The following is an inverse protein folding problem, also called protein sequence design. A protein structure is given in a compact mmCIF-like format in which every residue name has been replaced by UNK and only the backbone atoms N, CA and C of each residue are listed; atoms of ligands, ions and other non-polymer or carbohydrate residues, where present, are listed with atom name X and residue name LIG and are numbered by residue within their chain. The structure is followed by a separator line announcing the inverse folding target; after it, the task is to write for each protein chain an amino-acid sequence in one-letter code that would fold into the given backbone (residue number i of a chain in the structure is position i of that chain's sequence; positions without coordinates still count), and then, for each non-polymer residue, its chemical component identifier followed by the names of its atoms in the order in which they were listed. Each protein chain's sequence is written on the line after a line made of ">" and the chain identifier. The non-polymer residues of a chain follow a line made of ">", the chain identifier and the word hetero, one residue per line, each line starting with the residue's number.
data_IF_604343840055
#
_entry.id   IF_604343840055
#
_cell.length_a   1.000
_cell.length_b   1.000
_cell.length_c   1.000
_cell.angle_alpha   90.00
_cell.angle_beta   90.00
_cell.angle_gamma   90.00
#
_symmetry.space_group_name_H-M   'P 1'
#
loop_
_entity.id
_entity.type
_entity.pdbx_description
1 polymer ?
#
# COMPACT_ATOMS: atom_id res chain seq x y z
N UNK A 1 -1.44 -6.48 2.40
CA UNK A 1 -0.44 -6.55 1.51
C UNK A 1 0.56 -5.14 1.28
N UNK A 2 1.84 -5.06 1.35
CA UNK A 2 2.50 -3.66 1.14
C UNK A 2 2.99 -4.29 0.29
N UNK A 3 3.35 -3.18 -1.02
CA UNK A 3 4.40 -3.01 -1.94
C UNK A 3 4.95 -1.58 -1.72
N UNK A 4 6.76 -2.02 -1.50
CA UNK A 4 7.72 -1.00 -1.51
C UNK A 4 8.14 -1.13 -2.55
N UNK A 5 8.56 0.11 -2.87
CA UNK A 5 9.37 0.39 -4.32
C UNK A 5 10.40 1.95 -3.32
N UNK A 6 11.65 2.04 -3.19
CA UNK A 6 12.81 2.63 -2.80
C UNK A 6 11.40 3.10 -1.52
N UNK A 7 11.17 4.24 -1.59
CA UNK A 7 11.03 5.23 -0.38
C UNK A 7 9.29 4.53 -0.59
N UNK A 8 8.94 4.99 -1.09
CA UNK A 8 7.01 4.53 -1.85
C UNK A 8 6.28 3.31 -1.30
N UNK A 9 5.89 3.44 -0.72
CA UNK A 9 5.01 2.49 0.19
C UNK A 9 3.55 2.27 -0.56
N UNK A 10 2.87 1.02 -0.44
CA UNK A 10 1.60 0.89 -1.20
C UNK A 10 0.48 -0.28 -0.15
N UNK A 11 0.32 0.57 0.82
CA UNK A 11 -1.01 -0.50 1.40
C UNK A 11 -2.10 -1.31 0.70
N UNK A 12 -2.77 -2.25 0.12
CA UNK A 12 -3.61 -2.74 -0.56
C UNK A 12 -5.01 -3.13 0.56
N UNK A 13 -6.24 -2.70 0.38
CA UNK A 13 -7.44 -3.15 1.21
C UNK A 13 -7.59 -4.61 0.32
N UNK A 14 -7.79 -4.80 -0.56
CA UNK A 14 -8.66 -6.03 -1.75
C UNK A 14 -7.20 -5.96 -2.36
N UNK A 15 -7.00 -7.67 -2.43
CA UNK A 15 -5.79 -8.55 -3.15
C UNK A 15 -6.79 -8.95 -4.40
N UNK A 16 -6.45 -10.53 -4.35
CA UNK A 16 -6.87 -11.13 -5.56
C UNK A 16 -8.26 -11.47 -5.40
N UNK A 17 -9.02 -10.70 -5.98
CA UNK A 17 -10.14 -11.45 -6.90
C UNK A 17 -11.22 -10.06 -7.67
N UNK A 18 -12.08 -10.55 -8.34
CA UNK A 18 -13.03 -9.72 -9.10
C UNK A 18 -13.21 -8.13 -8.66
N UNK A 19 -12.93 -7.39 -9.83
CA UNK A 19 -13.12 -6.24 -9.54
C UNK A 19 -14.41 -5.97 -8.73
N UNK A 20 -15.56 -5.96 -9.24
CA UNK A 20 -17.04 -6.49 -8.75
C UNK A 20 -16.93 -6.87 -7.13
N UNK A 21 -16.37 -7.59 -7.07
CA UNK A 21 -15.53 -7.94 -5.38
C UNK A 21 -15.27 -7.35 -4.77
N UNK A 22 -14.28 -6.49 -4.94
CA UNK A 22 -13.71 -5.20 -4.62
C UNK A 22 -14.39 -4.33 -4.34
N UNK A 23 -15.04 -3.84 -5.73
CA UNK A 23 -16.02 -2.54 -4.58
C UNK A 23 -16.87 -2.69 -3.75
N UNK A 24 -17.48 -4.09 -3.61
CA UNK A 24 -18.76 -4.94 -2.96
C UNK A 24 -18.02 -4.51 -1.64
N UNK A 25 -16.60 -5.08 -1.39
CA UNK A 25 -15.93 -5.18 -0.14
C UNK A 25 -15.44 -3.77 0.75
N UNK A 26 -15.74 -2.72 -0.35
CA UNK A 26 -15.40 -1.45 0.45
C UNK A 26 -16.34 -1.37 1.97
N UNK A 27 -16.04 -0.98 2.77
CA UNK A 27 -16.74 -0.57 4.04
C UNK A 27 -16.22 -0.07 4.90
N UNK A 28 -16.70 0.65 6.20
CA UNK A 28 -15.96 1.61 6.95
C UNK A 28 -15.09 1.10 7.90
N UNK A 29 -15.76 -0.25 8.51
CA UNK A 29 -14.60 -1.10 9.09
C UNK A 29 -13.64 -1.70 8.73
N UNK A 30 -13.61 -1.83 7.24
CA UNK A 30 -12.50 -2.96 6.45
C UNK A 30 -11.62 -1.39 5.88
N UNK A 31 -12.10 0.01 5.72
CA UNK A 31 -11.34 1.05 5.36
C UNK A 31 -10.51 1.48 6.84
N UNK A 32 -10.90 1.42 7.72
CA UNK A 32 -10.78 2.11 9.44
C UNK A 32 -9.36 1.14 9.63
N UNK A 33 -9.66 -0.71 9.68
CA UNK A 33 -9.08 -1.12 10.06
C UNK A 33 -7.69 -1.44 8.88
N UNK A 34 -7.76 -1.62 8.16
CA UNK A 34 -6.67 -1.06 6.92
C UNK A 34 -5.57 0.09 7.18
N UNK A 35 -6.57 1.53 7.89
CA UNK A 35 -5.99 2.81 8.04
C UNK A 35 -5.18 2.13 9.61
N UNK A 36 -5.84 1.81 10.22
CA UNK A 36 -5.09 1.29 12.07
C UNK A 36 -3.87 0.27 11.68
N UNK A 37 -4.21 -0.45 10.63
CA UNK A 37 -3.29 -1.54 10.18
C UNK A 37 -1.90 -0.93 9.80
N UNK A 38 -1.99 0.20 8.67
CA UNK A 38 -1.11 0.71 8.48
C UNK A 38 -0.01 1.74 9.26
N UNK A 39 -0.94 2.14 10.18
CA UNK A 39 -0.41 3.18 11.40
C UNK A 39 0.54 2.35 12.00
N UNK A 40 -0.03 1.24 12.99
CA UNK A 40 0.56 0.66 13.64
C UNK A 40 1.73 -0.73 12.81
N UNK A 41 1.97 -1.04 11.97
CA UNK A 41 3.05 -1.36 10.81
C UNK A 41 4.32 -0.51 10.57
N UNK A 42 3.92 1.15 10.28
CA UNK A 42 4.74 1.86 10.05
C UNK A 42 5.58 2.42 11.53
N UNK A 43 4.65 2.27 12.65
CA UNK A 43 5.22 2.61 13.90
C UNK A 43 5.97 1.94 14.17
N UNK A 44 5.79 0.65 14.35
CA UNK A 44 6.68 -0.54 14.34
C UNK A 44 8.03 -0.58 13.83
N UNK A 45 8.39 0.02 12.45
CA UNK A 45 9.02 0.28 11.47
C UNK A 45 9.73 1.98 12.21
N UNK A 46 9.06 2.31 13.26
CA UNK A 46 10.18 3.56 13.92
C UNK A 46 9.56 4.96 13.49
N UNK A 47 8.90 5.10 12.49
CA UNK A 47 8.04 6.51 12.25
C UNK A 47 7.14 6.68 12.84
N UNK A 48 7.11 7.77 13.66
CA UNK A 48 6.91 7.65 15.17
C UNK A 48 5.33 8.43 15.12
N UNK A 49 4.94 9.24 13.31
CA UNK A 49 3.97 9.63 13.52
C UNK A 49 3.53 9.58 11.72
N UNK A 50 3.20 8.52 11.46
CA UNK A 50 2.76 8.08 9.61
C UNK A 50 1.63 8.67 9.33
N UNK A 51 2.10 9.46 8.07
CA UNK A 51 1.07 9.82 7.52
C UNK A 51 0.70 8.99 6.36
N UNK A 52 -0.94 8.31 6.27
CA UNK A 52 -1.50 7.58 5.42
C UNK A 52 -1.87 8.21 4.85
N UNK A 53 -2.07 8.52 3.18
CA UNK A 53 -2.61 8.45 2.40
C UNK A 53 -3.80 7.74 1.90
N UNK A 54 -4.91 8.05 1.74
CA UNK A 54 -5.84 6.87 1.22
C UNK A 54 -6.70 7.56 -0.03
N UNK A 55 -6.30 5.93 -0.71
CA UNK A 55 -7.06 6.24 -2.06
C UNK A 55 -8.75 6.53 -2.68
N UNK A 56 -9.34 7.28 -3.21
CA UNK A 56 -10.49 7.09 -3.46
C UNK A 56 -11.13 5.55 -4.04
N UNK A 57 -11.99 5.40 -3.91
CA UNK A 57 -12.61 3.96 -4.96
C UNK A 57 -13.52 4.53 -6.21
N UNK A 58 -13.63 5.14 -6.59
CA UNK A 58 -14.65 5.94 -7.97
C UNK A 58 -13.21 7.14 -8.43
N UNK A 59 -13.80 7.56 -9.81
CA UNK A 59 -12.74 8.48 -10.32
C UNK A 59 -13.23 9.88 -9.22
N UNK A 60 -12.20 10.87 -9.56
CA UNK A 60 -12.15 11.62 -8.80
C UNK A 60 -12.65 11.38 -7.14
N UNK A 61 -12.51 10.22 -6.78
CA UNK A 61 -12.93 10.02 -5.60
C UNK A 61 -14.52 10.39 -5.04
N UNK A 62 -15.36 10.09 -6.06
CA UNK A 62 -16.98 9.88 -6.20
C UNK A 62 -17.03 11.31 -6.75
N UNK A 63 -16.88 12.34 -7.19
CA UNK A 63 -17.62 13.90 -7.48
C UNK A 63 -18.63 14.50 -6.93
N UNK A 64 -18.31 14.13 -5.36
CA UNK A 64 -19.41 14.69 -4.60
C UNK A 64 -20.47 13.48 -4.66
N UNK A 65 -20.00 12.45 -5.10
CA UNK A 65 -21.41 11.44 -5.00
C UNK A 65 -22.13 11.32 -6.56
N UNK A 66 -21.38 11.89 -7.56
CA UNK A 66 -21.85 11.24 -8.76
C UNK A 66 -21.46 10.40 -9.72
N UNK A 67 -20.18 9.80 -8.92
CA UNK A 67 -19.54 9.00 -10.21
C UNK A 67 -19.39 7.57 -8.64
N UNK A 68 -20.18 7.52 -7.62
CA UNK A 68 -19.97 6.61 -6.72
C UNK A 68 -20.45 7.14 -5.34
N UNK A 69 -21.05 6.68 -4.19
CA UNK A 69 -21.22 7.18 -3.06
C UNK A 69 -20.25 5.95 -2.04
N UNK A 70 -19.42 5.33 -2.14
CA UNK A 70 -18.75 4.80 -0.89
C UNK A 70 -17.87 5.97 -0.52
N UNK A 71 -17.07 6.88 -0.93
CA UNK A 71 -16.36 7.39 -0.60
C UNK A 71 -17.03 8.24 0.63
N UNK A 72 -18.43 8.25 -0.06
CA UNK A 72 -19.08 9.17 1.48
C UNK A 72 -19.68 8.15 2.63
N UNK A 73 -19.95 6.99 2.05
CA UNK A 73 -20.78 5.82 3.15
C UNK A 73 -19.76 5.45 3.87
N UNK A 74 -18.62 4.86 3.41
CA UNK A 74 -17.64 4.21 3.93
C UNK A 74 -15.78 4.84 4.14
N UNK A 75 -15.47 4.99 2.74
CA UNK A 75 -14.31 6.27 2.77
C UNK A 75 -14.00 7.31 4.03
N UNK A 76 -14.86 8.32 3.78
CA UNK A 76 -14.88 9.75 4.61
C UNK A 76 -14.85 9.17 5.69
N UNK A 77 -16.41 8.51 6.34
CA UNK A 77 -16.30 8.10 7.58
C UNK A 77 -14.87 7.26 8.44
N UNK A 78 -14.65 6.84 7.70
CA UNK A 78 -13.03 5.48 7.97
C UNK A 78 -11.91 6.48 8.32
N UNK A 79 -11.76 7.41 7.53
CA UNK A 79 -10.93 8.52 7.51
C UNK A 79 -10.91 9.45 8.93
N UNK A 80 -12.35 10.06 8.88
CA UNK A 80 -12.44 10.71 10.27
C UNK A 80 -12.60 9.93 11.44
N UNK A 81 -12.86 9.14 11.65
CA UNK A 81 -12.77 7.95 12.74
C UNK A 81 -10.99 7.83 13.27
N UNK A 82 -10.45 7.46 12.09
CA UNK A 82 -9.13 7.67 12.25
C UNK A 82 -8.23 8.57 12.62
N UNK A 83 -8.78 9.67 12.18
CA UNK A 83 -8.46 11.34 12.62
C UNK A 83 -8.47 11.19 13.75
N UNK A 84 -9.91 10.98 14.49
CA UNK A 84 -9.99 11.03 15.89
C UNK A 84 -9.65 9.97 17.02
N UNK A 85 -8.47 8.82 16.38
CA UNK A 85 -8.18 8.35 17.17
C UNK A 85 -6.30 8.61 17.33
N UNK A 86 -6.27 9.82 16.69
CA UNK A 86 -5.02 10.80 16.18
C UNK A 86 -4.14 10.05 15.08
N UNK A 87 -4.56 9.43 14.41
CA UNK A 87 -4.13 9.12 13.42
C UNK A 87 -3.92 9.93 12.05
N UNK A 88 -2.75 10.04 11.73
CA UNK A 88 -2.43 11.32 10.44
C UNK A 88 -2.80 10.40 9.35
N UNK A 89 -4.07 10.52 9.03
CA UNK A 89 -4.73 9.93 7.56
C UNK A 89 -5.47 11.39 6.83
N UNK A 90 -4.93 11.31 5.31
CA UNK A 90 -5.47 12.36 4.72
C UNK A 90 -6.10 11.11 3.06
N UNK A 91 -7.24 12.00 2.77
CA UNK A 91 -7.98 11.76 1.94
C UNK A 91 -9.49 11.62 1.93
N UNK A 92 -10.68 11.11 1.17
CA UNK A 92 -9.64 9.99 -0.25
C UNK A 92 -9.13 10.91 -1.03
N UNK A 93 -8.41 10.85 -1.59
CA UNK A 93 -7.28 11.46 -2.81
C UNK A 93 -7.97 10.53 -4.23
N UNK A 94 -8.26 11.55 -5.40
CA UNK A 94 -8.37 10.75 -6.19
C UNK A 94 -7.30 9.90 -7.16
N UNK A 95 -7.20 8.49 -6.98
CA UNK A 95 -6.05 7.61 -7.76
C UNK A 95 -5.19 7.73 -8.50
N UNK A 96 -5.31 8.70 -9.50
CA UNK A 96 -4.50 9.26 -10.34
C UNK A 96 -3.64 10.35 -9.80
N UNK A 97 -4.11 10.99 -9.05
CA UNK A 97 -3.37 12.19 -7.93
C UNK A 97 -2.66 11.68 -6.75
N UNK A 98 -2.89 10.44 -6.03
CA UNK A 98 -2.00 9.82 -4.88
C UNK A 98 -1.03 9.21 -5.39
N UNK A 99 -0.87 8.78 -6.13
CA UNK A 99 0.12 8.03 -6.09
C UNK A 99 1.90 9.16 -7.16
N UNK A 100 0.93 10.32 -8.36
CA UNK A 100 1.79 11.41 -7.81
C UNK A 100 2.76 11.79 -6.82
N UNK A 101 1.36 12.21 -5.96
CA UNK A 101 2.19 12.39 -4.68
C UNK A 101 3.35 11.77 -3.62
N UNK A 102 2.40 10.54 -3.64
CA UNK A 102 3.24 9.59 -2.81
C UNK A 102 4.64 9.28 -3.56
N UNK A 103 4.74 9.32 -4.78
CA UNK A 103 6.01 9.71 -4.84
C UNK A 103 6.95 10.58 -5.01
N UNK A 104 6.82 11.88 -4.59
CA UNK A 104 7.13 12.92 -4.01
C UNK A 104 7.18 13.00 -2.39
N UNK A 105 7.00 11.90 -1.77
CA UNK A 105 6.93 11.96 -0.48
C UNK A 105 6.17 12.34 0.31
N UNK A 106 4.82 12.53 -0.06
CA UNK A 106 3.63 13.28 0.32
C UNK A 106 3.03 12.53 1.64
N UNK A 107 3.59 11.50 1.81
CA UNK A 107 2.59 9.94 2.47
C UNK A 107 3.66 9.13 2.66
N UNK A 108 3.82 8.69 3.76
CA UNK A 108 4.59 7.64 4.40
C UNK A 108 4.24 6.11 3.82
N UNK A 109 2.79 6.26 3.50
CA UNK A 109 1.85 4.84 2.78
C UNK A 109 1.00 5.56 2.48
N UNK A 110 0.81 4.88 0.83
CA UNK A 110 -0.60 4.87 0.61
C UNK A 110 -1.47 3.75 0.52
N UNK A 111 -2.72 4.01 1.30
CA UNK A 111 -3.51 3.19 0.94
C UNK A 111 -4.29 2.97 0.24
N UNK A 112 -4.64 1.42 -0.58
CA UNK A 112 -4.96 1.27 -2.12
C UNK A 112 -5.99 0.46 -1.99
N UNK A 113 -7.43 0.70 -2.91
CA UNK A 113 -8.78 0.19 -2.23
C UNK A 113 -8.32 -1.39 -2.93
N UNK A 114 -7.79 -1.39 -4.35
CA UNK A 114 -7.95 -2.65 -5.13
C UNK A 114 -6.70 -2.94 -5.50
N UNK A 115 -6.04 -4.01 -5.96
CA UNK A 115 -5.28 -4.69 -6.43
C UNK A 115 -4.70 -3.92 -7.87
N UNK A 116 -5.25 -3.81 -8.53
CA UNK A 116 -4.57 -2.71 -10.14
C UNK A 116 -4.23 -1.43 -9.77
N UNK A 117 -5.37 -0.93 -8.58
CA UNK A 117 -4.88 0.94 -8.19
C UNK A 117 -3.67 0.87 -8.09
N UNK A 118 -2.83 -0.33 -6.96
CA UNK A 118 -1.72 -0.25 -6.96
C UNK A 118 -0.93 -0.69 -7.46
N UNK A 119 -1.00 -1.86 -8.14
CA UNK A 119 0.07 -2.88 -9.03
C UNK A 119 0.15 -1.68 -10.53
N UNK A 120 -0.89 -1.23 -10.66
CA UNK A 120 -0.40 -0.11 -11.88
C UNK A 120 0.61 0.82 -11.85
N UNK A 121 0.59 1.62 -10.49
CA UNK A 121 1.94 2.63 -9.94
C UNK A 121 2.70 2.10 -10.39
N UNK A 122 2.95 1.33 -8.85
CA UNK A 122 4.10 0.53 -8.67
C UNK A 122 4.75 -0.49 -9.96
N UNK A 123 3.95 -1.07 -10.85
CA UNK A 123 5.06 -1.66 -12.50
C UNK A 123 5.49 -0.23 -13.17
N UNK A 124 4.72 0.85 -13.56
CA UNK A 124 5.03 2.13 -14.36
C UNK A 124 6.16 2.66 -13.16
N UNK A 125 6.43 2.81 -11.72
CA UNK A 125 7.54 3.42 -11.54
C UNK A 125 8.71 2.58 -10.78
N UNK A 126 8.47 1.38 -11.03
CA UNK A 126 9.86 0.56 -10.83
C UNK A 126 9.43 -1.56 -10.83
N UNK A 127 9.07 -1.91 -12.40
CA UNK A 127 8.80 -2.92 -12.33
C UNK A 127 10.16 -3.67 -11.95
N UNK A 128 9.88 -4.82 -11.39
CA UNK A 128 11.20 -5.37 -11.37
C UNK A 128 11.70 -4.96 -9.85
N UNK A 129 11.87 -3.92 -9.58
CA UNK A 129 12.48 -3.86 -8.00
C UNK A 129 11.18 -3.56 -6.91
N UNK A 130 10.08 -3.72 -6.64
CA UNK A 130 9.21 -3.85 -6.11
C UNK A 130 9.01 -5.06 -5.17
N UNK A 131 9.52 -4.92 -3.71
CA UNK A 131 9.75 -5.47 -3.14
C UNK A 131 7.88 -6.19 -2.02
N UNK A 132 7.66 -7.19 -1.49
CA UNK A 132 6.18 -7.25 -1.30
C UNK A 132 6.38 -7.50 0.26
N UNK A 133 6.16 -6.64 1.54
CA UNK A 133 5.72 -7.37 2.52
C UNK A 133 4.19 -7.35 3.00
N UNK A 134 4.35 -8.49 4.29
CA UNK A 134 3.18 -8.85 4.97
C UNK A 134 2.79 -8.23 6.43
N UNK A 135 2.03 -6.95 6.63
CA UNK A 135 1.36 -6.28 7.42
C UNK A 135 0.32 -7.76 8.42
N UNK A 136 0.90 -7.22 9.83
CA UNK A 136 -0.07 -7.94 10.99
C UNK A 136 0.26 -9.06 10.87
N UNK A 137 1.41 -9.65 10.69
CA UNK A 137 2.39 -10.86 11.30
C UNK A 137 2.62 -10.62 12.53
N UNK A 138 3.03 -11.36 13.62
CA UNK A 138 3.73 -11.41 14.26
C UNK A 138 5.55 -11.10 14.50
N UNK A 139 5.76 -11.12 12.91
CA UNK A 139 6.71 -11.11 12.40
C UNK A 139 7.23 -10.31 11.05
N UNK A 140 8.26 -10.37 11.05
CA UNK A 140 8.90 -9.04 9.69
C UNK A 140 8.47 -10.51 8.76
N UNK A 141 8.01 -10.37 7.38
CA UNK A 141 7.84 -10.99 6.12
C UNK A 141 8.05 -10.25 4.66
N UNK A 142 9.49 -10.34 4.43
CA UNK A 142 9.14 -9.42 2.63
C UNK A 142 9.45 -10.81 1.63
N UNK A 143 9.17 -10.52 0.63
CA UNK A 143 8.98 -11.43 -0.39
C UNK A 143 9.39 -10.63 -1.84
N UNK A 144 10.37 -11.63 -2.96
CA UNK A 144 10.33 -11.06 -4.51
C UNK A 144 9.37 -10.45 -5.00
N UNK A 145 9.38 -9.37 -6.04
CA UNK A 145 8.11 -9.28 -6.51
C UNK A 145 8.24 -9.99 -7.93
N UNK A 146 9.16 -10.87 -8.12
CA UNK A 146 8.53 -12.11 -9.14
C UNK A 146 8.70 -13.78 -8.81
N UNK A 147 8.03 -14.23 -10.19
CA UNK A 147 7.75 -15.59 -10.06
C UNK A 147 9.23 -16.37 -9.58
N UNK A 148 8.96 -17.89 -10.22
CA UNK A 148 10.05 -19.18 -10.30
C UNK A 148 11.06 -18.88 -11.29
N UNK A 149 10.93 -18.46 -12.14
CA UNK A 149 11.98 -18.07 -13.33
C UNK A 149 12.20 -19.61 -13.93
N UNK A 150 11.53 -20.99 -14.28
CA UNK A 150 12.00 -21.97 -14.38
C UNK A 150 12.61 -22.28 -15.62
N UNK A 151 12.06 -21.42 -16.45
CA UNK A 151 13.21 -21.59 -17.88
C UNK A 151 14.54 -20.93 -18.04
N UNK A 152 15.26 -20.15 -16.72
CA UNK A 152 16.51 -19.38 -16.26
C UNK A 152 16.92 -20.46 -15.12
N UNK A 153 16.21 -21.37 -14.46
CA UNK A 153 17.08 -22.05 -13.77
C UNK A 153 18.17 -23.12 -13.99
N UNK A 154 19.46 -22.57 -13.38
CA UNK A 154 20.14 -23.37 -13.52
C UNK A 154 21.49 -22.72 -14.50
N UNK A 155 20.92 -21.48 -15.49
CA UNK A 155 21.35 -21.04 -16.18
C UNK A 155 22.25 -19.95 -15.43
N UNK A 156 22.59 -19.20 -14.81
CA UNK A 156 23.34 -18.46 -14.01
C UNK A 156 23.26 -16.83 -14.35
N UNK A 157 21.76 -16.42 -14.65
CA UNK A 157 21.36 -15.31 -15.95
C UNK A 157 20.41 -14.50 -15.20
N UNK A 158 19.75 -15.27 -13.63
CA UNK A 158 19.05 -14.58 -12.76
C UNK A 158 19.48 -13.57 -12.47
N UNK A 159 18.64 -12.34 -12.08
CA UNK A 159 18.91 -11.00 -11.55
C UNK A 159 18.55 -11.12 -9.98
N UNK A 160 19.77 -11.13 -9.20
CA UNK A 160 19.64 -11.05 -7.77
C UNK A 160 19.07 -9.77 -7.32
N UNK A 161 19.03 -8.53 -7.47
CA UNK A 161 18.71 -7.14 -7.10
C UNK A 161 17.62 -7.44 -6.20
N UNK A 162 16.50 -7.58 -6.87
CA UNK A 162 15.23 -7.93 -6.12
C UNK A 162 15.21 -8.27 -4.71
N UNK A 163 16.14 -9.35 -5.00
CA UNK A 163 15.89 -10.78 -3.60
C UNK A 163 16.52 -9.93 -2.66
N UNK A 164 17.77 -9.27 -3.52
CA UNK A 164 18.95 -8.30 -2.24
C UNK A 164 17.87 -7.42 -1.23
N UNK A 165 17.17 -6.37 -2.31
CA UNK A 165 16.04 -5.39 -2.11
C UNK A 165 15.43 -5.96 -0.96
N UNK A 166 14.43 -7.40 -0.71
CA UNK A 166 13.79 -7.74 -0.27
C UNK A 166 14.26 -8.16 1.06
N UNK A 167 15.82 -8.13 1.54
CA UNK A 167 16.76 -8.45 2.37
C UNK A 167 17.03 -7.00 3.20
N UNK A 168 17.06 -6.02 2.61
CA UNK A 168 17.00 -4.53 2.90
C UNK A 168 15.96 -3.97 3.55
N UNK A 169 14.72 -4.31 3.17
CA UNK A 169 13.63 -4.12 3.63
C UNK A 169 13.27 -4.33 4.64
N UNK A 170 13.56 -6.01 4.88
CA UNK A 170 13.35 -6.48 6.15
C UNK A 170 14.53 -6.38 7.41
N UNK A 171 15.56 -6.20 7.04
CA UNK A 171 16.68 -5.18 7.97
C UNK A 171 16.49 -3.90 8.74
N UNK A 172 15.94 -2.94 7.61
CA UNK A 172 15.22 -1.87 8.07
C UNK A 172 14.04 -1.54 8.90
N UNK A 173 13.19 -2.49 8.71
CA UNK A 173 11.94 -2.79 9.02
C UNK A 173 12.56 -3.45 10.81
N UNK A 174 13.61 -3.86 11.11
CA UNK A 174 13.89 -4.52 12.46
C UNK A 174 14.65 -3.01 12.83
N UNK A 175 14.98 -2.52 12.16
CA UNK A 175 15.99 -1.05 13.03
C UNK A 175 17.33 -0.95 12.55
N UNK A 176 17.71 -2.19 11.65
CA UNK A 176 19.11 -2.05 11.98
C UNK A 176 20.14 -1.48 11.24
N UNK A 177 19.02 -1.18 9.55
CA UNK A 177 19.66 -0.32 8.91
C UNK A 177 19.80 1.97 8.70
N UNK A 178 19.12 2.04 9.69
CA UNK A 178 19.17 3.22 10.83
C UNK A 178 20.35 3.73 11.39
N UNK A 179 21.44 4.14 10.38
CA UNK A 179 22.52 4.63 10.99
C UNK A 179 23.00 5.50 10.13
#
# INVERSE_FOLDING_TARGET
>A
MILILGDMRVMMLTTHMALRKACDAISKERVLSMIELAHQTLTTFGIRNPCIGVAGLNPHAGEGGTFGTEEINHIVPAINVAIERGINAIGPVPADVIFVKAQKGAYDIVLALYHDQANMAAKLLGFGSVVTMLAGLPIIRTSVGHGTAFDIAGKNVADPDNFIEAIRVAADACGVGSN
#
